data_IF_357806951792
#
_entry.id   IF_357806951792
#
_cell.length_a   1.000
_cell.length_b   1.000
_cell.length_c   1.000
_cell.angle_alpha   90.00
_cell.angle_beta   90.00
_cell.angle_gamma   90.00
#
_symmetry.space_group_name_H-M   'P 1'
#
loop_
_entity.id
_entity.type
_entity.pdbx_description
1 polymer ?
#
# COMPACT_ATOMS: atom_id res chain seq x y z
N UNK A 1 -19.70 -11.45 14.34
CA UNK A 1 -18.19 -10.88 14.43
C UNK A 1 -17.82 -11.55 13.43
N UNK A 2 -17.17 -11.02 12.80
CA UNK A 2 -16.33 -11.78 11.57
C UNK A 2 -14.93 -12.34 11.75
N UNK A 3 -14.44 -13.24 11.22
CA UNK A 3 -13.53 -14.00 11.57
C UNK A 3 -12.20 -12.33 11.63
N UNK A 4 -11.23 -13.07 12.07
CA UNK A 4 -10.17 -11.82 12.07
C UNK A 4 -9.45 -12.35 11.00
N UNK A 5 -9.03 -11.05 10.25
CA UNK A 5 -7.94 -11.71 8.66
C UNK A 5 -6.40 -11.81 9.57
N UNK A 6 -5.97 -12.05 8.75
CA UNK A 6 -4.88 -12.77 9.73
C UNK A 6 -3.67 -11.14 8.74
N UNK A 7 -3.90 -10.38 8.50
CA UNK A 7 -2.78 -9.41 8.11
C UNK A 7 -3.84 -8.02 8.94
N UNK A 8 -4.83 -7.99 9.65
CA UNK A 8 -5.97 -7.21 10.32
C UNK A 8 -4.61 -6.26 11.53
N UNK A 9 -3.76 -7.23 12.23
CA UNK A 9 -2.68 -6.60 12.74
C UNK A 9 -1.62 -5.49 12.18
N UNK A 10 -1.31 -5.99 10.60
CA UNK A 10 -0.61 -5.17 9.54
C UNK A 10 -1.81 -3.74 9.01
N UNK A 11 -3.12 -3.87 9.01
CA UNK A 11 -4.14 -2.69 8.69
C UNK A 11 -3.46 -1.58 9.12
N UNK A 12 -3.83 -0.45 8.73
CA UNK A 12 -4.39 1.12 9.51
C UNK A 12 -5.38 1.29 10.28
N UNK A 13 -5.64 1.64 11.07
CA UNK A 13 -6.99 1.98 11.80
C UNK A 13 -8.00 2.48 10.98
N UNK A 14 -9.20 2.17 10.72
CA UNK A 14 -10.08 2.86 10.02
C UNK A 14 -10.32 4.26 9.71
N UNK A 15 -10.09 4.72 8.49
CA UNK A 15 -9.76 6.11 7.95
C UNK A 15 -10.63 6.55 6.87
N UNK A 16 -10.65 7.67 6.79
CA UNK A 16 -11.63 8.51 5.60
C UNK A 16 -10.63 8.88 4.72
N UNK A 17 -9.35 8.83 4.71
CA UNK A 17 -8.68 9.73 3.60
C UNK A 17 -7.35 9.38 4.00
N UNK A 18 -6.23 9.47 3.06
CA UNK A 18 -4.98 9.04 3.47
C UNK A 18 -4.02 10.24 2.93
N UNK A 19 -3.37 10.88 3.17
CA UNK A 19 -2.59 12.11 2.33
C UNK A 19 -1.08 11.61 2.26
N UNK A 20 -0.53 12.24 0.74
CA UNK A 20 1.08 11.84 0.64
C UNK A 20 2.09 12.96 1.44
N UNK A 21 2.89 12.17 1.68
CA UNK A 21 3.93 12.77 2.71
C UNK A 21 4.59 13.62 1.94
N UNK A 22 4.71 13.36 0.22
CA UNK A 22 5.60 14.28 -0.62
C UNK A 22 4.79 15.27 -1.13
N UNK A 23 3.60 15.38 -1.86
CA UNK A 23 2.98 16.22 -2.60
C UNK A 23 1.81 16.79 -1.43
N UNK A 24 1.33 16.44 -0.50
CA UNK A 24 0.54 16.91 -0.03
C UNK A 24 -0.95 16.83 -0.56
N UNK A 25 -0.70 16.31 -1.21
CA UNK A 25 -2.31 15.52 -1.92
C UNK A 25 -2.98 14.55 -1.13
N UNK A 26 -4.42 14.58 -0.86
CA UNK A 26 -5.66 14.45 0.03
C UNK A 26 -5.85 13.34 -0.96
N UNK A 27 -6.15 11.71 -0.50
CA UNK A 27 -7.51 11.30 -1.31
C UNK A 27 -8.01 10.37 -0.16
N UNK A 28 -9.34 10.93 -0.95
CA UNK A 28 -10.68 10.61 -0.26
C UNK A 28 -11.07 8.83 0.17
N UNK A 29 -10.97 8.26 1.05
CA UNK A 29 -11.72 6.96 0.47
C UNK A 29 -13.15 6.63 0.72
N UNK A 30 -13.81 6.88 -0.25
CA UNK A 30 -15.16 6.92 -0.65
C UNK A 30 -16.29 5.13 -0.67
N UNK A 31 -15.44 4.35 -0.76
CA UNK A 31 -15.89 3.28 -0.86
C UNK A 31 -16.08 2.34 0.43
N UNK A 32 -16.90 1.73 1.14
CA UNK A 32 -16.67 0.91 2.00
C UNK A 32 -15.74 -0.35 1.54
N UNK A 33 -14.47 -0.50 2.04
CA UNK A 33 -13.38 -1.82 1.63
C UNK A 33 -12.83 -1.72 2.86
N UNK A 34 -12.34 -2.92 2.47
CA UNK A 34 -11.47 -4.11 3.65
C UNK A 34 -10.94 -5.04 3.21
N UNK A 35 -10.23 -5.64 4.04
CA UNK A 35 -8.88 -6.57 3.59
C UNK A 35 -10.08 -7.77 2.78
N UNK A 36 -11.27 -7.71 2.41
CA UNK A 36 -11.91 -8.88 1.32
C UNK A 36 -11.98 -8.34 0.45
N UNK A 37 -11.51 -6.68 -0.18
CA UNK A 37 -11.78 -5.78 -1.29
C UNK A 37 -11.28 -6.84 -2.59
N UNK A 38 -11.54 -6.68 -3.29
CA UNK A 38 -10.85 -7.46 -4.80
C UNK A 38 -11.04 -6.06 -5.84
N UNK A 39 -9.87 -6.44 -7.02
CA UNK A 39 -10.03 -5.35 -7.87
C UNK A 39 -9.57 -3.92 -7.43
N UNK A 40 -8.83 -3.74 -6.36
CA UNK A 40 -8.45 -2.34 -5.74
C UNK A 40 -7.05 -1.53 -5.87
N UNK A 41 -7.09 -0.56 -5.42
CA UNK A 41 -5.86 0.50 -5.41
C UNK A 41 -5.77 0.36 -3.91
N UNK A 42 -3.97 0.01 -3.64
CA UNK A 42 -4.22 -0.02 -2.23
C UNK A 42 -3.08 0.65 -1.73
N UNK A 43 -2.90 1.21 -0.82
CA UNK A 43 -1.60 1.86 0.07
C UNK A 43 -0.85 0.95 1.00
N UNK A 44 0.55 1.34 1.17
CA UNK A 44 1.73 0.73 2.19
C UNK A 44 2.09 1.87 2.15
N UNK A 45 2.88 1.62 3.71
CA UNK A 45 3.62 2.84 4.36
C UNK A 45 4.65 2.05 5.52
N UNK A 46 5.86 2.95 5.40
CA UNK A 46 6.90 2.63 6.68
C UNK A 46 5.57 3.15 8.09
N UNK A 47 5.70 2.65 9.05
CA UNK A 47 4.71 3.04 10.20
C UNK A 47 6.01 3.89 11.33
N UNK A 48 7.07 3.89 10.80
CA UNK A 48 8.26 4.81 11.57
C UNK A 48 7.66 5.92 10.83
N UNK A 49 7.36 6.39 10.22
CA UNK A 49 6.89 7.88 9.46
C UNK A 49 8.33 8.87 9.85
N UNK A 50 8.14 9.68 10.65
CA UNK A 50 9.41 11.02 10.46
C UNK A 50 10.71 9.82 10.72
N UNK A 51 10.54 9.29 11.39
CA UNK A 51 11.31 8.30 12.16
C UNK A 51 12.60 7.59 10.50
N UNK A 52 11.22 7.53 9.78
CA UNK A 52 12.17 6.27 8.78
C UNK A 52 13.27 7.56 8.27
N UNK A 53 14.43 6.34 8.13
CA UNK A 53 15.61 7.62 7.46
C UNK A 53 14.87 8.00 5.73
N UNK A 54 14.14 7.14 4.69
CA UNK A 54 13.71 7.44 3.77
C UNK A 54 12.56 8.46 3.80
N UNK A 55 12.35 8.73 5.05
CA UNK A 55 11.13 9.99 5.04
C UNK A 55 11.72 11.23 4.37
N UNK A 56 10.41 11.56 3.52
CA UNK A 56 9.27 11.78 3.16
C UNK A 56 8.85 10.29 2.10
N UNK A 57 9.72 9.62 1.42
CA UNK A 57 9.74 8.70 0.46
C UNK A 57 9.27 7.61 1.05
N UNK A 58 8.52 6.94 1.76
CA UNK A 58 7.89 6.08 2.41
C UNK A 58 6.87 5.65 2.01
N UNK A 59 6.09 5.75 0.87
CA UNK A 59 4.75 5.56 0.42
C UNK A 59 4.80 4.68 -0.69
N UNK A 60 3.69 3.84 -0.94
CA UNK A 60 3.52 3.09 -2.09
C UNK A 60 2.44 2.84 -1.93
N UNK A 61 2.23 2.48 -3.62
CA UNK A 61 0.55 2.09 -4.10
C UNK A 61 0.93 1.68 -5.01
N UNK A 62 -0.56 0.58 -5.25
CA UNK A 62 -0.54 -0.72 -5.76
C UNK A 62 -1.98 -1.12 -6.41
N UNK A 63 -2.35 -2.07 -7.33
CA UNK A 63 -3.37 -2.70 -7.76
C UNK A 63 -3.48 -3.72 -7.44
N UNK A 64 -4.44 -4.68 -7.16
CA UNK A 64 -4.76 -6.29 -7.36
C UNK A 64 -5.74 -6.70 -7.69
N UNK A 65 -6.30 -7.68 -8.70
CA UNK A 65 -7.36 -7.95 -8.84
C UNK A 65 -7.67 -9.16 -7.62
N UNK A 66 -6.91 -9.30 -7.02
CA UNK A 66 -7.51 -10.85 -5.67
C UNK A 66 -8.03 -9.73 -5.01
N UNK A 67 -8.59 -10.60 -3.47
CA UNK A 67 -8.33 -10.02 -2.51
C UNK A 67 -7.05 -9.20 -1.78
N UNK A 68 -7.17 -8.43 -1.16
CA UNK A 68 -6.26 -7.25 -0.48
C UNK A 68 -5.02 -8.51 0.54
N UNK A 69 -6.13 -8.72 1.48
CA UNK A 69 -5.46 -9.17 2.03
C UNK A 69 -4.25 -10.70 1.71
N UNK A 70 -4.41 -11.35 0.43
CA UNK A 70 -3.89 -12.13 -0.21
C UNK A 70 -2.76 -11.52 -0.75
N UNK A 71 -2.94 -9.89 -1.74
CA UNK A 71 -1.72 -9.43 -2.39
C UNK A 71 -0.99 -9.02 -0.86
N UNK A 72 -1.45 -8.45 0.03
CA UNK A 72 -0.72 -7.78 1.31
C UNK A 72 0.46 -8.90 1.86
N UNK A 73 -0.08 -10.10 1.84
CA UNK A 73 0.34 -11.21 2.73
C UNK A 73 1.73 -11.91 1.35
N UNK A 74 1.98 -11.35 0.15
CA UNK A 74 3.01 -11.43 -0.68
C UNK A 74 3.58 -10.23 -0.16
N UNK A 75 3.41 -9.46 -0.37
CA UNK A 75 4.24 -8.43 0.12
C UNK A 75 5.27 -8.58 1.16
N UNK A 76 4.52 -9.06 2.36
CA UNK A 76 5.30 -9.39 3.73
C UNK A 76 5.85 -10.78 3.83
N UNK A 77 5.49 -11.70 2.79
CA UNK A 77 6.06 -12.69 2.29
C UNK A 77 7.65 -12.14 2.10
N UNK A 78 7.64 -10.93 0.63
CA UNK A 78 8.81 -10.74 0.23
C UNK A 78 10.16 -9.95 1.45
N UNK A 79 9.09 -9.71 2.34
CA UNK A 79 10.46 -9.14 4.02
C UNK A 79 10.46 -10.59 3.92
N UNK A 80 9.80 -11.09 4.45
CA UNK A 80 10.28 -12.69 5.68
C UNK A 80 11.03 -13.48 4.91
N UNK A 81 11.31 -13.46 3.53
CA UNK A 81 12.10 -14.07 2.74
C UNK A 81 13.19 -13.52 2.30
N UNK A 82 13.55 -11.80 2.64
CA UNK A 82 14.43 -11.45 1.46
C UNK A 82 14.73 -10.72 0.07
N UNK A 83 13.10 -11.03 -0.03
CA UNK A 83 13.50 -10.66 -1.50
C UNK A 83 13.42 -9.48 -1.91
N UNK A 84 14.30 -8.58 -2.11
CA UNK A 84 15.09 -7.26 -2.36
C UNK A 84 15.00 -6.48 -3.37
N UNK A 85 14.17 -7.55 -4.40
CA UNK A 85 13.94 -6.84 -5.97
C UNK A 85 12.44 -6.48 -5.81
N UNK A 86 11.35 -6.55 -4.89
CA UNK A 86 10.14 -6.14 -4.32
C UNK A 86 10.16 -4.99 -3.62
N UNK A 87 9.64 -4.28 -3.97
CA UNK A 87 9.84 -3.09 -3.09
C UNK A 87 9.24 -2.89 -1.49
N UNK A 88 8.22 -3.76 -0.94
CA UNK A 88 8.15 -4.42 0.32
C UNK A 88 9.45 -4.97 1.18
N UNK A 89 10.24 -5.86 -0.17
CA UNK A 89 11.25 -6.58 0.58
C UNK A 89 12.49 -5.77 0.78
N UNK A 90 12.51 -4.60 -0.30
CA UNK A 90 13.84 -4.07 -0.34
C UNK A 90 13.80 -2.96 0.84
N UNK A 91 12.96 -2.54 1.23
CA UNK A 91 12.54 -1.12 2.19
C UNK A 91 12.32 -2.08 3.37
N UNK A 92 11.60 -3.08 3.71
CA UNK A 92 11.55 -3.13 5.40
C UNK A 92 12.77 -4.49 5.63
N UNK A 93 13.28 -4.50 4.91
CA UNK A 93 14.50 -5.76 5.31
C UNK A 93 16.35 -4.77 5.98
N UNK A 94 15.79 -3.21 5.60
CA UNK A 94 16.90 -1.81 5.87
C UNK A 94 17.32 -2.20 7.75
N UNK A 95 18.43 -1.54 7.94
CA UNK A 95 18.10 -1.88 9.61
C UNK A 95 17.49 -1.33 10.37
N UNK A 96 16.71 -2.00 11.60
CA UNK A 96 15.93 -1.29 12.16
C UNK A 96 14.41 -1.55 11.50
N UNK A 97 14.36 -1.95 10.59
CA UNK A 97 12.88 -2.26 9.95
C UNK A 97 12.95 -3.94 10.05
N UNK A 98 11.54 -4.14 10.42
CA UNK A 98 10.85 -5.10 10.07
C UNK A 98 9.57 -5.40 9.27
N UNK A 99 8.83 -6.54 9.48
CA UNK A 99 7.69 -6.57 8.77
C UNK A 99 6.31 -5.80 9.82
N UNK A 100 7.26 -5.35 10.85
CA UNK A 100 5.67 -4.91 11.41
C UNK A 100 5.77 -3.85 11.36
N UNK A 101 6.61 -2.87 11.09
CA UNK A 101 6.72 -1.69 10.21
C UNK A 101 6.17 -1.53 8.53
N UNK A 102 5.09 -2.15 8.58
CA UNK A 102 4.73 -2.76 6.83
C UNK A 102 3.22 -2.45 7.27
N UNK A 103 2.61 -1.52 7.01
CA UNK A 103 1.18 -1.22 7.86
C UNK A 103 0.62 -0.71 6.26
N UNK A 104 -0.25 -1.52 6.06
CA UNK A 104 -1.41 -1.07 4.25
C UNK A 104 -3.10 -1.41 4.70
N UNK A 105 -3.79 -0.70 3.82
CA UNK A 105 -4.90 -0.36 3.76
C UNK A 105 -5.68 -0.46 1.89
N UNK A 106 -6.71 -0.77 1.84
CA UNK A 106 -7.32 -0.45 0.96
C UNK A 106 -7.76 0.49 0.59
N UNK A 107 -7.58 1.85 -0.56
CA UNK A 107 -7.97 3.17 -0.18
C UNK A 107 -9.00 3.33 -1.47
N UNK A 108 -8.98 2.80 -2.62
CA UNK A 108 -10.47 2.98 -3.72
C UNK A 108 -10.84 1.36 -3.94
N UNK A 109 -11.51 1.29 -4.48
CA UNK A 109 -12.64 -0.20 -5.43
C UNK A 109 -12.66 0.41 -6.43
N UNK A 110 -12.28 -0.26 -7.31
CA UNK A 110 -12.27 -0.37 -8.84
C UNK A 110 -13.50 -1.02 -9.29
N UNK A 111 -15.00 -0.15 -9.78
CA UNK A 111 -15.67 -0.98 -10.45
C UNK A 111 -15.54 -1.53 -11.76
N UNK A 112 -15.06 -1.36 -12.66
CA UNK A 112 -14.88 -1.82 -13.63
C UNK A 112 -14.16 -3.17 -13.46
N UNK A 113 -14.82 -3.99 -14.58
CA UNK A 113 -13.79 -5.58 -14.39
C UNK A 113 -12.57 -5.53 -15.57
N UNK A 114 -12.44 -4.50 -16.51
CA UNK A 114 -11.57 -3.89 -17.04
C UNK A 114 -9.74 -4.06 -16.53
N UNK A 115 -8.85 -4.96 -17.26
CA UNK A 115 -7.73 -4.60 -15.96
C UNK A 115 -6.86 -3.24 -16.78
N UNK A 116 -7.19 -2.64 -17.65
CA UNK A 116 -6.88 -0.98 -18.33
C UNK A 116 -7.21 -0.04 -17.35
N UNK A 117 -8.52 -0.29 -17.11
CA UNK A 117 -8.72 0.39 -16.01
C UNK A 117 -8.43 0.47 -14.45
N UNK A 118 -8.29 -0.12 -14.30
CA UNK A 118 -7.44 -0.41 -12.77
C UNK A 118 -6.20 -0.37 -13.13
N UNK A 119 -5.22 -0.17 -14.57
CA UNK A 119 -4.19 -0.16 -14.18
C UNK A 119 -3.84 1.76 -14.16
N UNK A 120 -4.39 2.07 -15.13
CA UNK A 120 -5.07 3.70 -15.26
C UNK A 120 -5.37 4.17 -14.07
N UNK A 121 -6.11 3.38 -13.22
CA UNK A 121 -6.03 4.60 -11.79
C UNK A 121 -5.07 4.15 -11.22
N UNK A 122 -4.51 3.13 -11.04
CA UNK A 122 -3.19 2.89 -10.12
C UNK A 122 -1.86 3.90 -10.63
N UNK A 123 -1.90 4.12 -11.57
CA UNK A 123 -1.21 5.11 -12.39
C UNK A 123 -1.53 6.48 -12.57
N UNK A 124 -2.51 6.87 -12.06
CA UNK A 124 -2.87 7.94 -11.64
C UNK A 124 -2.76 8.44 -10.43
N UNK A 125 -3.50 7.19 -9.27
CA UNK A 125 -2.70 7.64 -7.82
C UNK A 125 -1.57 7.49 -7.48
N UNK A 126 -0.59 6.89 -8.08
CA UNK A 126 1.14 6.72 -7.95
C UNK A 126 1.39 8.69 -8.50
N UNK A 127 0.98 8.59 -9.26
CA UNK A 127 1.43 10.48 -9.72
C UNK A 127 0.67 11.22 -8.78
N UNK A 128 -0.50 11.40 -8.15
CA UNK A 128 -0.90 12.23 -7.21
C UNK A 128 -0.26 12.04 -6.19
N UNK A 129 0.49 10.64 -5.60
CA UNK A 129 0.90 10.82 -4.49
C UNK A 129 2.48 11.11 -4.48
N UNK A 130 3.13 10.99 -5.87
CA UNK A 130 4.39 11.30 -6.16
C UNK A 130 5.13 9.72 -5.73
N UNK A 131 4.76 8.58 -5.55
CA UNK A 131 5.49 7.87 -4.68
C UNK A 131 6.03 6.54 -5.71
N UNK A 132 6.20 7.14 -6.73
CA UNK A 132 7.43 6.73 -8.28
C UNK A 132 8.84 7.26 -7.35
N UNK A 133 8.77 8.28 -8.22
CA UNK A 133 10.21 8.91 -7.94
C UNK A 133 10.37 9.45 -6.75
N UNK A 134 9.49 9.77 -6.03
CA UNK A 134 9.99 10.11 -4.04
C UNK A 134 9.05 9.37 -3.40
N UNK A 135 8.88 8.02 -3.64
CA UNK A 135 8.43 7.15 -2.89
C UNK A 135 8.81 5.53 -3.18
N UNK A 136 8.25 4.69 -2.34
CA UNK A 136 8.52 3.01 -3.06
C UNK A 136 8.25 2.57 -4.32
N UNK A 137 7.40 3.24 -4.92
CA UNK A 137 6.70 2.72 -6.59
C UNK A 137 7.82 2.49 -7.27
N UNK A 138 8.15 1.38 -7.94
CA UNK A 138 9.71 1.10 -8.89
C UNK A 138 8.76 1.45 -10.73
N UNK A 139 7.50 2.00 -10.74
CA UNK A 139 6.99 1.74 -11.64
C UNK A 139 6.14 3.05 -11.86
N UNK A 140 6.29 3.98 -12.95
CA UNK A 140 4.86 4.80 -12.90
C UNK A 140 3.13 4.58 -12.87
#
# INVERSE_FOLDING_TARGET
>A
MGKECPICPFTAPPTTEITSEVTGYVHQIKDSVSCDTTNCIYHWRCKKGRDCEDYPNCQYNGKTQKQFKKRFSEHQDYVMRDITDQPSGEHFTKPRHSVHDLEGLVIEKVHSKDPFVLQTRESQIIRNFDSYKNGLNKEP
#
